data_IF_225148126660
#
_entry.id   IF_225148126660
#
_cell.length_a   1.000
_cell.length_b   1.000
_cell.length_c   1.000
_cell.angle_alpha   90.00
_cell.angle_beta   90.00
_cell.angle_gamma   90.00
#
_symmetry.space_group_name_H-M   'P 1'
#
loop_
_entity.id
_entity.type
_entity.pdbx_description
1 polymer ?
#
# COMPACT_ATOMS: atom_id res chain seq x y z
N UNK A 1 -3.14 1.44 26.52
CA UNK A 1 -2.93 2.06 25.21
C UNK A 1 -2.57 3.15 24.99
N UNK A 2 -1.93 3.11 23.63
CA UNK A 2 -0.81 4.68 23.56
C UNK A 2 -1.75 5.65 23.18
N UNK A 3 -2.65 5.62 22.94
CA UNK A 3 -3.53 6.99 22.28
C UNK A 3 -2.75 7.26 21.45
N UNK A 4 -2.19 6.61 20.58
CA UNK A 4 -1.17 7.12 19.29
C UNK A 4 -1.89 6.34 18.19
N UNK A 5 -2.20 7.38 17.23
CA UNK A 5 -2.12 6.87 15.58
C UNK A 5 -1.24 6.75 14.65
N UNK A 6 -1.34 5.74 14.02
CA UNK A 6 -0.33 5.47 12.69
C UNK A 6 -0.43 5.77 11.49
N UNK A 7 0.72 5.67 10.72
CA UNK A 7 0.12 6.27 8.94
C UNK A 7 -0.83 5.41 8.30
N UNK A 8 -1.35 4.09 8.95
CA UNK A 8 -2.55 3.33 8.99
C UNK A 8 -3.61 4.12 8.83
N UNK A 9 -3.98 4.45 10.05
CA UNK A 9 -4.90 4.59 11.15
C UNK A 9 -5.73 6.24 10.59
N UNK A 10 -4.48 6.67 10.75
CA UNK A 10 -4.40 8.47 10.91
C UNK A 10 -5.50 8.82 9.38
N UNK A 11 -4.88 8.44 8.24
CA UNK A 11 -5.31 8.98 6.94
C UNK A 11 -7.47 8.13 7.09
N UNK A 12 -7.29 7.23 7.29
CA UNK A 12 -8.81 6.16 7.42
C UNK A 12 -9.68 7.86 8.52
N UNK A 13 -9.31 7.57 9.65
CA UNK A 13 -10.43 8.56 10.49
C UNK A 13 -10.32 9.79 9.71
N UNK A 14 -9.01 10.52 9.19
CA UNK A 14 -8.98 12.17 8.52
C UNK A 14 -10.42 11.73 7.35
N UNK A 15 -10.29 10.87 6.40
CA UNK A 15 -11.24 10.46 5.74
C UNK A 15 -12.24 10.50 6.39
N UNK A 16 -13.24 10.03 7.14
CA UNK A 16 -13.99 9.42 7.96
C UNK A 16 -14.76 11.06 8.03
N UNK A 17 -13.84 12.26 8.76
CA UNK A 17 -13.90 12.94 9.14
C UNK A 17 -14.14 14.48 8.37
N UNK A 18 -13.46 14.06 7.03
CA UNK A 18 -13.80 14.59 6.06
C UNK A 18 -14.79 14.79 5.27
N UNK A 19 -15.55 13.13 5.14
CA UNK A 19 -16.46 13.00 4.24
C UNK A 19 -17.92 13.66 5.37
N UNK A 20 -17.75 13.48 6.46
CA UNK A 20 -18.53 14.02 7.88
C UNK A 20 -19.05 15.25 7.56
N UNK A 21 -18.06 16.26 6.73
CA UNK A 21 -17.96 17.31 6.78
C UNK A 21 -18.74 18.18 5.37
N UNK A 22 -18.81 17.27 4.29
CA UNK A 22 -18.59 17.48 3.32
C UNK A 22 -17.59 18.14 3.00
N UNK A 23 -16.21 17.99 3.24
CA UNK A 23 -14.91 18.25 2.59
C UNK A 23 -14.36 16.83 1.65
N UNK A 24 -13.60 17.09 0.45
CA UNK A 24 -13.42 16.36 -0.18
C UNK A 24 -11.83 16.31 -0.27
N UNK A 25 -11.45 14.76 0.12
CA UNK A 25 -10.38 14.49 0.94
C UNK A 25 -10.26 12.99 0.30
N UNK A 26 -8.97 12.58 -0.36
CA UNK A 26 -8.57 11.15 -1.06
C UNK A 26 -7.65 10.85 -0.18
N UNK A 27 -7.40 9.23 0.17
CA UNK A 27 -6.79 8.85 0.64
C UNK A 27 -5.79 8.18 -0.88
N UNK A 28 -4.36 8.35 -0.43
CA UNK A 28 -3.22 7.76 -1.40
C UNK A 28 -2.36 6.97 -0.07
N UNK A 29 -1.71 5.97 -2.11
CA UNK A 29 -0.98 5.09 -1.05
C UNK A 29 0.35 5.53 -1.60
N UNK A 30 1.96 5.09 -0.71
CA UNK A 30 2.92 4.95 -0.82
C UNK A 30 3.63 3.50 -0.38
N UNK A 31 4.79 3.01 -0.43
CA UNK A 31 5.32 2.24 0.11
C UNK A 31 5.40 1.97 1.83
N UNK A 32 4.14 1.15 2.21
CA UNK A 32 3.71 0.85 3.30
C UNK A 32 3.62 2.48 4.13
N UNK A 33 2.76 3.04 3.60
CA UNK A 33 2.76 4.41 4.07
C UNK A 33 1.36 4.75 3.44
N UNK A 34 0.25 5.43 3.85
CA UNK A 34 -1.00 6.32 3.45
C UNK A 34 -0.86 7.58 3.96
N UNK A 35 -1.58 7.86 3.11
CA UNK A 35 -1.45 9.63 3.39
C UNK A 35 -2.81 10.44 2.96
N UNK A 36 -3.15 11.77 3.05
CA UNK A 36 -4.22 12.20 2.10
C UNK A 36 -3.54 13.17 1.24
N UNK A 37 -4.61 12.70 -0.40
CA UNK A 37 -4.51 14.21 -1.10
C UNK A 37 -6.06 14.96 -1.51
N UNK A 38 -5.81 16.34 -1.13
CA UNK A 38 -6.78 17.55 -1.65
C UNK A 38 -6.22 17.93 -3.09
N UNK A 39 -7.24 18.30 -3.40
CA UNK A 39 -7.62 19.42 -4.46
C UNK A 39 -8.02 20.67 -4.08
N UNK A 40 -7.69 21.85 -4.50
CA UNK A 40 -8.02 22.77 -4.14
C UNK A 40 -8.09 23.87 -5.91
N UNK A 41 -8.65 25.14 -5.64
CA UNK A 41 -8.24 25.60 -6.85
C UNK A 41 -6.90 26.60 -7.18
N UNK A 42 -6.26 26.89 -5.70
CA UNK A 42 -5.04 27.55 -6.12
C UNK A 42 -3.94 27.32 -6.05
N UNK A 43 -3.58 26.13 -5.64
CA UNK A 43 -2.59 24.72 -6.19
C UNK A 43 -2.71 23.81 -6.58
N UNK A 44 -3.58 23.25 -6.83
CA UNK A 44 -4.63 22.26 -7.52
C UNK A 44 -4.07 21.45 -6.43
N UNK A 45 -3.51 20.02 -7.04
CA UNK A 45 -3.84 18.81 -5.78
C UNK A 45 -2.30 18.82 -4.85
N UNK A 46 -2.61 18.56 -3.78
CA UNK A 46 -1.39 18.50 -2.62
C UNK A 46 -1.28 17.21 -1.55
N UNK A 47 -0.74 17.18 -0.62
CA UNK A 47 -0.36 15.95 -0.35
C UNK A 47 -1.08 16.56 1.27
N UNK A 48 -1.08 15.96 2.16
CA UNK A 48 -0.88 15.86 3.63
C UNK A 48 -1.11 14.43 4.19
N UNK A 49 0.14 14.88 5.40
CA UNK A 49 0.67 13.57 5.98
C UNK A 49 0.91 13.59 7.12
N UNK A 50 0.07 13.25 8.36
CA UNK A 50 -0.50 13.05 9.44
C UNK A 50 0.03 13.08 10.05
N UNK A 51 1.23 11.67 10.19
CA UNK A 51 1.94 11.16 10.79
C UNK A 51 3.53 12.44 11.37
N UNK A 52 3.49 12.91 10.34
CA UNK A 52 4.81 13.90 10.53
C UNK A 52 4.03 15.34 10.25
N UNK A 53 2.80 16.23 10.47
CA UNK A 53 2.30 16.98 9.95
C UNK A 53 2.42 18.01 9.47
N UNK A 54 2.58 17.79 8.43
CA UNK A 54 3.17 18.47 7.21
C UNK A 54 2.21 17.98 5.47
N UNK A 55 2.66 19.20 4.62
CA UNK A 55 2.31 19.10 3.48
C UNK A 55 3.12 19.28 2.52
N UNK A 56 3.93 17.22 2.37
CA UNK A 56 4.90 17.50 1.17
C UNK A 56 4.87 17.37 -0.40
N UNK A 57 5.65 17.90 -0.72
CA UNK A 57 5.55 17.65 -2.25
C UNK A 57 5.30 16.54 -2.42
N UNK A 58 5.42 15.95 -4.03
CA UNK A 58 5.31 14.81 -4.62
C UNK A 58 6.72 14.77 -4.74
N UNK A 59 7.81 15.38 -5.34
CA UNK A 59 9.35 14.75 -5.27
C UNK A 59 9.75 14.28 -3.69
N UNK A 60 9.34 15.13 -2.65
CA UNK A 60 9.59 14.15 -1.47
C UNK A 60 9.09 12.98 -1.23
N UNK A 61 7.62 12.80 -1.11
CA UNK A 61 7.29 11.46 -1.40
C UNK A 61 8.00 10.39 -2.34
N UNK A 62 8.41 10.56 -3.43
CA UNK A 62 9.04 9.94 -3.95
C UNK A 62 10.41 9.97 -3.68
N UNK A 63 11.30 10.44 -3.51
CA UNK A 63 12.15 10.67 -3.21
C UNK A 63 12.80 9.62 -1.78
N UNK A 64 11.34 10.19 -0.57
CA UNK A 64 11.54 9.26 0.77
C UNK A 64 11.03 8.10 0.27
N UNK A 65 9.90 7.90 -0.35
CA UNK A 65 9.34 6.60 -0.41
C UNK A 65 9.76 5.22 -1.43
N UNK A 66 11.54 5.86 -2.30
CA UNK A 66 11.89 5.24 -2.93
C UNK A 66 10.74 4.80 -4.38
N UNK A 67 10.59 5.71 -4.63
CA UNK A 67 8.91 5.53 -5.58
C UNK A 67 9.61 5.74 -7.13
N UNK A 68 9.95 4.86 -7.88
CA UNK A 68 10.00 4.89 -9.38
C UNK A 68 9.22 5.91 -10.50
N UNK A 69 9.30 6.25 -11.29
CA UNK A 69 8.47 7.14 -11.89
C UNK A 69 7.55 6.10 -13.00
N UNK A 70 8.27 4.86 -12.81
CA UNK A 70 7.57 3.72 -13.46
C UNK A 70 5.98 3.07 -12.55
N UNK A 71 6.37 3.63 -10.93
CA UNK A 71 5.38 3.09 -10.48
C UNK A 71 4.52 4.20 -10.22
N UNK A 72 4.89 5.10 -10.72
CA UNK A 72 3.54 6.54 -10.79
C UNK A 72 3.31 6.48 -12.00
N UNK A 73 3.90 6.21 -12.72
CA UNK A 73 3.18 6.13 -14.38
C UNK A 73 2.47 4.73 -14.63
N UNK A 74 2.48 3.89 -13.86
CA UNK A 74 1.95 2.38 -13.80
C UNK A 74 0.68 2.30 -12.86
N UNK A 75 0.31 3.66 -11.93
CA UNK A 75 -0.57 4.15 -11.00
C UNK A 75 -0.37 3.48 -9.93
N UNK A 76 0.73 2.84 -9.07
CA UNK A 76 0.89 1.68 -8.31
C UNK A 76 0.59 2.43 -6.75
N UNK A 77 1.39 3.85 -7.23
CA UNK A 77 1.15 4.74 -6.03
C UNK A 77 0.78 6.34 -6.44
N UNK A 78 0.59 7.21 -4.96
CA UNK A 78 0.21 8.41 -5.56
C UNK A 78 -1.13 8.90 -6.14
N UNK A 79 -1.84 8.08 -6.69
CA UNK A 79 -3.10 7.98 -6.98
C UNK A 79 -4.44 8.95 -5.99
N UNK A 80 -4.83 9.48 -5.86
CA UNK A 80 -5.99 10.20 -5.22
C UNK A 80 -7.03 8.91 -5.39
N UNK A 81 -7.56 7.93 -4.87
CA UNK A 81 -8.08 7.02 -4.70
C UNK A 81 -9.84 7.32 -4.22
N UNK A 82 -10.31 6.84 -5.21
CA UNK A 82 -12.14 6.66 -4.70
C UNK A 82 -12.78 5.58 -3.65
N UNK A 83 -13.88 5.67 -3.27
CA UNK A 83 -14.38 5.30 -2.29
C UNK A 83 -14.50 3.44 -2.57
N UNK A 84 -14.34 3.36 -3.92
CA UNK A 84 -14.07 1.90 -4.28
C UNK A 84 -12.80 1.44 -4.22
N UNK A 85 -11.98 2.06 -4.22
CA UNK A 85 -10.50 1.76 -4.65
C UNK A 85 -10.23 1.52 -2.82
N UNK A 86 -11.05 3.00 -1.87
CA UNK A 86 -10.93 2.36 -0.42
C UNK A 86 -11.12 1.02 0.32
N UNK A 87 -12.92 1.39 -0.53
CA UNK A 87 -13.17 -0.80 -0.09
C UNK A 87 -11.90 -2.19 -0.39
N UNK A 88 -11.10 -2.04 -1.68
CA UNK A 88 -10.15 -2.70 -1.91
C UNK A 88 -9.14 -2.38 -1.20
N UNK A 89 -8.78 -1.21 -0.49
CA UNK A 89 -7.50 -1.17 0.68
C UNK A 89 -8.49 -2.11 1.85
N UNK A 90 -9.94 -2.24 2.86
CA UNK A 90 -10.39 -2.59 3.78
C UNK A 90 -10.40 -3.79 3.56
N UNK A 91 -10.90 -4.41 2.33
CA UNK A 91 -10.70 -6.07 2.10
C UNK A 91 -9.09 -6.70 2.67
N UNK A 92 -8.03 -5.94 1.65
CA UNK A 92 -6.54 -6.22 2.33
C UNK A 92 -6.09 -6.26 3.69
N UNK A 93 -6.82 -5.61 4.52
CA UNK A 93 -6.65 -5.36 5.64
C UNK A 93 -7.09 -6.35 6.50
N UNK A 94 -8.28 -7.13 6.03
CA UNK A 94 -9.11 -7.74 6.73
C UNK A 94 -8.21 -9.21 6.06
N UNK A 95 -7.40 -9.34 5.44
CA UNK A 95 -7.26 -10.68 4.73
C UNK A 95 -6.16 -10.30 5.67
N UNK A 96 -5.14 -9.66 5.97
CA UNK A 96 -3.87 -9.20 6.39
C UNK A 96 -4.45 -9.42 8.55
N UNK A 97 -5.08 -9.16 8.56
CA UNK A 97 -5.89 -9.23 10.08
C UNK A 97 -6.37 -10.95 10.45
N UNK A 98 -6.76 -11.41 9.42
CA UNK A 98 -7.27 -13.01 9.16
C UNK A 98 -5.89 -13.78 9.37
N UNK A 99 -5.01 -13.43 8.14
CA UNK A 99 -3.69 -14.26 8.18
C UNK A 99 -2.75 -14.22 9.17
N UNK A 100 -2.69 -12.77 10.41
CA UNK A 100 -1.98 -13.00 11.18
C UNK A 100 -2.72 -13.45 12.47
N UNK A 101 -4.11 -13.86 12.61
CA UNK A 101 -4.68 -14.18 13.61
C UNK A 101 -5.03 -15.94 13.77
N UNK A 102 -5.20 -16.29 12.59
CA UNK A 102 -5.54 -17.23 12.03
C UNK A 102 -4.31 -18.26 11.71
N UNK A 103 -3.58 -17.92 11.05
CA UNK A 103 -2.70 -18.29 10.31
C UNK A 103 -2.73 -18.42 7.91
N UNK A 104 -1.75 -17.92 7.79
CA UNK A 104 -2.13 -18.05 6.33
C UNK A 104 -2.87 -19.31 5.69
N UNK A 105 -2.18 -20.44 5.94
CA UNK A 105 -2.63 -21.86 5.08
C UNK A 105 -4.13 -22.06 5.35
N UNK A 106 -4.48 -21.86 7.09
CA UNK A 106 -5.87 -22.16 7.70
C UNK A 106 -6.48 -21.24 7.01
N UNK A 107 -6.58 -19.88 6.35
CA UNK A 107 -7.41 -19.10 5.76
C UNK A 107 -6.81 -18.67 4.06
N UNK A 108 -5.95 -19.28 3.69
CA UNK A 108 -6.31 -19.47 2.28
C UNK A 108 -7.37 -18.93 1.50
N UNK A 109 -7.97 -19.89 1.48
CA UNK A 109 -9.55 -19.30 0.22
C UNK A 109 -10.34 -17.82 0.54
N UNK A 110 -10.20 -17.65 2.05
CA UNK A 110 -10.70 -16.27 2.12
C UNK A 110 -9.54 -15.32 2.11
N UNK A 111 -7.97 -15.22 2.10
CA UNK A 111 -7.67 -14.18 1.85
C UNK A 111 -7.01 -14.27 -0.13
N UNK A 112 -7.20 -14.97 -0.40
CA UNK A 112 -7.66 -15.30 -2.32
C UNK A 112 -8.48 -14.10 -2.73
N UNK A 113 -9.76 -14.42 -1.98
CA UNK A 113 -10.92 -14.04 -2.33
C UNK A 113 -11.07 -12.49 -2.12
N UNK A 114 -10.54 -12.28 -0.61
CA UNK A 114 -9.90 -11.24 -0.70
C UNK A 114 -9.36 -9.95 -1.46
N UNK A 115 -8.17 -10.70 -2.06
CA UNK A 115 -7.01 -10.36 -2.55
C UNK A 115 -8.18 -10.29 -4.52
N UNK A 116 -8.33 -11.57 -4.88
CA UNK A 116 -9.36 -11.20 -6.35
C UNK A 116 -10.43 -10.05 -6.36
N UNK A 117 -11.38 -9.86 -5.12
CA UNK A 117 -12.29 -9.01 -4.92
C UNK A 117 -11.46 -7.17 -5.00
N UNK A 118 -10.61 -7.43 -4.22
CA UNK A 118 -9.45 -6.17 -4.61
C UNK A 118 -9.13 -5.72 -5.69
N UNK A 119 -8.56 -6.94 -6.31
CA UNK A 119 -7.75 -6.58 -7.95
C UNK A 119 -8.74 -6.23 -8.65
N UNK A 120 -10.07 -6.65 -8.86
CA UNK A 120 -11.08 -6.57 -9.90
C UNK A 120 -11.64 -4.71 -9.94
N UNK A 121 -11.39 -4.17 -8.75
CA UNK A 121 -11.46 -3.03 -8.62
C UNK A 121 -10.60 -2.17 -8.74
N UNK A 122 -8.99 -2.54 -8.10
CA UNK A 122 -7.89 -1.96 -7.69
C UNK A 122 -6.83 -2.84 -8.56
N UNK A 123 -6.74 -2.59 -9.35
CA UNK A 123 -6.01 -4.02 -10.30
C UNK A 123 -4.44 -4.03 -10.43
N UNK A 124 -4.15 -2.98 -10.04
CA UNK A 124 -2.58 -2.42 -9.47
C UNK A 124 -2.60 -1.66 -8.31
N UNK A 125 -2.99 -2.63 -7.20
CA UNK A 125 -3.39 -2.32 -5.99
C UNK A 125 -1.91 -2.99 -4.91
N UNK A 126 -0.87 -2.83 -4.75
CA UNK A 126 0.34 -3.75 -4.60
C UNK A 126 0.06 -4.65 -3.19
N UNK A 127 -0.38 -4.32 -2.78
CA UNK A 127 -0.20 -4.72 -1.46
C UNK A 127 -1.93 -6.08 -1.53
N UNK A 128 -2.56 -5.77 -2.54
CA UNK A 128 -3.19 -6.82 -2.57
C UNK A 128 -2.51 -8.45 -3.52
N UNK A 129 -1.79 -7.49 -4.85
CA UNK A 129 -0.68 -8.58 -5.62
C UNK A 129 0.48 -9.32 -4.43
N UNK A 130 0.94 -8.75 -3.69
CA UNK A 130 1.87 -9.21 -2.72
C UNK A 130 1.49 -10.25 -1.71
N UNK A 131 0.35 -9.75 -1.28
CA UNK A 131 -0.32 -10.52 -0.05
C UNK A 131 -1.31 -12.03 -0.99
N UNK A 132 -1.01 -11.78 -2.42
CA UNK A 132 -1.55 -12.90 -3.50
C UNK A 132 -0.46 -13.78 -3.54
N UNK A 133 0.52 -13.50 -3.94
CA UNK A 133 1.85 -13.93 -3.98
C UNK A 133 2.34 -14.61 -3.01
N UNK A 134 2.42 -13.78 -1.86
CA UNK A 134 2.89 -15.00 -0.75
C UNK A 134 1.65 -15.76 -0.18
N UNK A 135 0.57 -15.69 -0.12
CA UNK A 135 -0.20 -16.66 -0.15
C UNK A 135 -0.14 -17.85 -0.60
N UNK A 136 0.13 -17.43 -2.38
CA UNK A 136 0.42 -18.76 -2.84
C UNK A 136 1.97 -19.60 -2.97
N UNK A 137 2.78 -18.67 -2.69
CA UNK A 137 4.17 -18.89 -1.68
C UNK A 137 4.08 -19.98 -0.78
N UNK A 138 3.55 -19.59 0.26
CA UNK A 138 3.57 -20.66 1.21
C UNK A 138 2.69 -21.80 0.89
N UNK A 139 1.32 -21.69 0.31
CA UNK A 139 0.74 -22.88 -0.14
C UNK A 139 1.38 -24.00 -1.05
N UNK A 140 2.16 -23.47 -1.81
CA UNK A 140 3.29 -24.02 -2.85
C UNK A 140 4.78 -24.56 -1.82
N UNK A 141 5.34 -23.83 -0.75
CA UNK A 141 6.08 -24.41 0.18
C UNK A 141 5.74 -25.41 0.66
N UNK A 142 4.07 -25.31 1.88
CA UNK A 142 3.14 -26.29 2.21
C UNK A 142 3.48 -28.03 1.32
N UNK A 143 2.97 -27.87 -0.03
CA UNK A 143 3.02 -29.02 -0.73
C UNK A 143 4.64 -29.61 -1.53
N UNK A 144 5.41 -28.80 -1.27
CA UNK A 144 6.93 -28.62 -1.01
C UNK A 144 7.20 -30.31 -0.18
N UNK A 145 6.79 -29.38 0.93
CA UNK A 145 6.88 -30.00 2.34
C UNK A 145 6.28 -31.61 2.05
N UNK A 146 4.75 -31.49 1.86
CA UNK A 146 4.36 -32.53 1.88
C UNK A 146 4.97 -33.68 0.79
N UNK A 147 5.51 -33.22 -0.11
CA UNK A 147 5.77 -34.20 -0.93
C UNK A 147 7.54 -34.47 -1.01
N UNK A 148 7.90 -33.95 0.26
CA UNK A 148 9.37 -33.85 0.53
C UNK A 148 10.80 -33.83 -0.94
N UNK A 149 9.77 -32.86 -1.58
CA UNK A 149 11.06 -32.33 -2.80
C UNK A 149 11.45 -31.04 -1.91
N UNK A 150 12.71 -31.03 -3.01
CA UNK A 150 13.96 -30.28 -2.63
C UNK A 150 14.16 -28.78 -3.78
N UNK A 151 13.34 -29.10 -4.82
CA UNK A 151 13.35 -28.29 -6.21
C UNK A 151 11.85 -27.95 -6.31
N UNK A 152 11.51 -26.80 -6.90
CA UNK A 152 10.02 -26.64 -7.83
C UNK A 152 9.85 -27.60 -8.40
N UNK A 153 10.77 -27.53 -9.02
CA UNK A 153 10.66 -28.59 -10.52
C UNK A 153 10.45 -30.14 -10.19
N UNK A 154 10.21 -30.76 -8.77
CA UNK A 154 10.37 -32.38 -8.49
C UNK A 154 8.74 -32.26 -8.33
N UNK A 155 7.88 -31.21 -7.97
CA UNK A 155 6.52 -31.08 -7.56
C UNK A 155 5.85 -30.23 -8.79
N UNK A 156 6.42 -29.95 -10.26
CA UNK A 156 5.70 -29.20 -10.82
C UNK A 156 4.95 -30.22 -11.85
N UNK A 157 5.04 -31.45 -12.22
CA UNK A 157 4.34 -32.53 -12.66
C UNK A 157 3.35 -32.87 -12.15
N UNK A 158 2.91 -32.25 -10.62
CA UNK A 158 1.24 -32.47 -10.28
C UNK A 158 0.62 -31.07 -10.17
N UNK A 159 -0.54 -31.36 -11.36
CA UNK A 159 -1.43 -30.18 -11.40
C UNK A 159 -1.95 -28.89 -10.67
N UNK A 160 -1.67 -28.87 -9.63
CA UNK A 160 -2.18 -28.16 -8.09
C UNK A 160 -0.55 -27.01 -7.96
N UNK A 161 0.10 -28.20 -7.96
CA UNK A 161 1.43 -26.97 -8.07
C UNK A 161 2.06 -26.53 -9.32
N UNK A 162 1.73 -27.26 -10.15
CA UNK A 162 1.87 -25.98 -11.39
C UNK A 162 1.32 -24.15 -11.70
N UNK A 163 -0.23 -24.76 -11.37
CA UNK A 163 -1.20 -23.92 -11.08
C UNK A 163 -0.72 -22.62 -10.33
N UNK A 164 -0.63 -22.90 -9.05
CA UNK A 164 -0.18 -22.35 -8.31
C UNK A 164 1.22 -21.87 -8.46
N UNK A 165 1.97 -22.51 -9.14
CA UNK A 165 3.60 -21.69 -9.36
C UNK A 165 3.09 -20.80 -10.72
N UNK A 166 2.42 -21.04 -11.79
CA UNK A 166 2.64 -19.92 -12.93
C UNK A 166 1.46 -18.94 -12.07
N UNK A 167 0.24 -19.26 -11.30
CA UNK A 167 -0.10 -18.10 -10.79
C UNK A 167 0.70 -16.85 -10.05
N UNK A 168 1.47 -17.55 -9.10
CA UNK A 168 2.76 -16.90 -8.09
C UNK A 168 3.39 -15.75 -9.18
N UNK A 169 3.69 -16.77 -10.10
CA UNK A 169 4.97 -16.17 -10.77
C UNK A 169 4.61 -15.13 -12.13
N UNK A 170 3.29 -15.32 -12.37
CA UNK A 170 2.85 -14.00 -13.40
C UNK A 170 2.18 -13.12 -12.18
N UNK A 171 1.73 -13.39 -11.10
CA UNK A 171 1.95 -12.21 -10.31
C UNK A 171 3.08 -11.44 -9.93
N UNK A 172 4.13 -11.97 -9.33
CA UNK A 172 5.19 -11.67 -9.27
C UNK A 172 6.24 -10.77 -10.73
N UNK A 173 5.73 -11.26 -11.69
CA UNK A 173 6.21 -10.46 -12.88
C UNK A 173 5.44 -9.36 -13.17
N UNK A 174 4.00 -9.03 -12.80
CA UNK A 174 3.31 -8.15 -12.73
C UNK A 174 3.56 -7.10 -11.61
N UNK A 175 3.83 -7.68 -11.28
CA UNK A 175 4.34 -6.50 -9.27
C UNK A 175 5.85 -6.02 -10.08
N UNK A 176 7.06 -6.67 -10.91
CA UNK A 176 7.38 -6.05 -11.15
C UNK A 176 7.60 -5.08 -12.57
N UNK A 177 6.33 -4.97 -13.30
CA UNK A 177 6.61 -4.37 -14.48
C UNK A 177 6.02 -3.29 -13.70
N UNK A 178 5.44 -3.31 -12.86
CA UNK A 178 4.06 -2.18 -12.19
C UNK A 178 4.85 -1.35 -11.61
N UNK A 179 6.85 -1.15 -11.62
CA UNK A 179 7.39 -0.54 -11.02
C UNK A 179 8.05 -0.86 -9.65
N UNK A 180 7.34 -1.89 -8.69
CA UNK A 180 7.54 -2.16 -7.52
C UNK A 180 8.85 -2.25 -6.98
N UNK A 181 9.20 -1.95 -6.07
CA UNK A 181 10.81 -2.19 -5.49
C UNK A 181 10.67 -2.08 -4.45
N UNK A 182 11.17 -3.61 -3.34
CA UNK A 182 11.08 -3.63 -1.82
C UNK A 182 12.32 -2.65 -1.34
N UNK A 183 11.51 -1.78 -0.59
CA UNK A 183 12.52 -1.28 0.34
C UNK A 183 13.12 -1.84 1.26
N UNK A 184 14.41 -1.81 1.69
CA UNK A 184 15.32 -2.47 2.88
C UNK A 184 14.60 -1.93 3.90
N UNK A 185 14.18 -2.65 5.16
CA UNK A 185 13.71 -2.56 6.02
C UNK A 185 14.70 -1.07 6.71
N UNK A 186 15.76 -1.15 7.09
CA UNK A 186 16.73 0.08 7.29
C UNK A 186 16.82 1.36 6.79
N UNK A 187 16.17 1.30 5.63
CA UNK A 187 16.19 2.21 4.88
C UNK A 187 14.35 3.08 4.84
N UNK A 188 13.52 2.06 5.33
CA UNK A 188 12.58 2.38 5.85
C UNK A 188 12.70 3.13 7.23
N UNK A 189 13.36 3.02 8.31
CA UNK A 189 13.56 3.64 9.65
C UNK A 189 13.92 4.72 9.07
N UNK A 190 15.25 4.50 8.47
CA UNK A 190 16.38 6.50 8.17
C UNK A 190 14.89 7.24 7.38
N UNK A 191 13.88 6.54 6.60
CA UNK A 191 12.93 7.25 6.09
C UNK A 191 12.46 8.40 7.09
N UNK A 192 11.72 7.50 8.29
CA UNK A 192 11.24 7.82 9.14
C UNK A 192 11.36 9.00 10.15
N UNK A 193 12.85 8.70 10.60
CA UNK A 193 14.22 9.74 11.48
C UNK A 193 14.26 10.83 9.76
N UNK A 194 14.25 10.95 7.95
CA UNK A 194 14.65 12.25 7.83
C UNK A 194 13.08 12.69 7.62
N UNK A 195 11.97 12.18 7.47
CA UNK A 195 11.24 13.13 7.87
C UNK A 195 10.74 14.07 8.53
N UNK A 196 11.53 13.78 9.73
CA UNK A 196 11.71 14.84 10.68
C UNK A 196 12.64 15.75 10.76
N UNK A 197 14.02 15.34 10.12
CA UNK A 197 15.32 16.45 9.73
C UNK A 197 15.01 17.51 8.79
N UNK A 198 14.55 16.99 7.93
CA UNK A 198 14.59 17.53 6.34
C UNK A 198 13.11 18.09 6.07
N UNK A 199 12.33 18.56 7.17
CA UNK A 199 11.09 19.31 6.94
C UNK A 199 10.86 20.40 6.27
N UNK A 200 11.76 21.51 6.62
CA UNK A 200 11.70 22.67 5.80
C UNK A 200 11.96 22.70 4.04
N UNK A 201 12.86 21.63 3.73
CA UNK A 201 12.88 21.42 2.35
C UNK A 201 11.80 21.22 1.17
N UNK A 202 10.97 20.43 2.28
CA UNK A 202 10.12 19.51 1.14
C UNK A 202 8.95 19.64 1.83
N UNK A 203 8.25 20.63 2.73
CA UNK A 203 7.68 20.83 2.88
C UNK A 203 6.30 22.17 2.07
N UNK A 204 5.75 21.99 1.42
CA UNK A 204 4.72 22.63 0.15
C UNK A 204 4.47 24.23 1.37
N UNK A 205 5.59 25.23 1.03
CA UNK A 205 5.48 26.51 1.33
C UNK A 205 3.79 27.60 1.25
N UNK A 206 3.40 26.72 -0.35
CA UNK A 206 2.34 27.53 -0.55
C UNK A 206 1.00 27.53 0.29
N UNK A 207 1.09 26.45 0.78
CA UNK A 207 -0.13 25.51 1.20
C UNK A 207 0.20 25.91 3.44
N UNK A 208 1.49 25.78 3.87
CA UNK A 208 1.35 26.02 5.05
C UNK A 208 1.39 27.41 5.69
N UNK A 209 1.47 28.23 4.85
CA UNK A 209 1.37 29.48 4.99
C UNK A 209 -0.12 30.18 5.40
N UNK A 210 -0.54 29.69 6.32
CA UNK A 210 -1.97 29.51 6.77
C UNK A 210 -1.75 31.47 7.67
N UNK A 211 -1.99 32.52 7.32
CA UNK A 211 -2.14 33.34 7.77
C UNK A 211 -3.78 33.88 8.16
N UNK A 212 -3.40 33.44 9.22
CA UNK A 212 -5.29 33.19 10.21
C UNK A 212 -5.53 35.29 10.03
N UNK A 213 -6.35 34.92 8.50
CA UNK A 213 -6.86 36.62 8.88
C UNK A 213 -8.11 36.65 10.01
N UNK A 214 -7.77 37.29 11.32
CA UNK A 214 -8.59 37.36 12.12
C UNK A 214 -9.61 38.57 11.93
N UNK A 215 -11.11 38.51 11.49
CA UNK A 215 -11.95 39.21 11.22
C UNK A 215 -12.63 38.91 12.59
#
# INVERSE_FOLDING_TARGET
ETKKGNCHSLPYLYKILADEIDAKAHISVAPNHFYIKHQNKGNGWYNTELTSSIFPIDAWLMASGYIHLDAIVNKLYMEALNDEQMIALNMIDLAKGYEKKLGALTQKEFILKCCDAALKVYPHYVNALLLKAETEKKTFDALMTKYNAQYPTDILKIPEAEEIFSEMTAVYSKVHDLGYRKMPEEMYLKWLVSLKEERNQYENKEISNFKSTSK
#
